data_IF_776043160170
#
_entry.id   IF_776043160170
#
_cell.length_a   1.000
_cell.length_b   1.000
_cell.length_c   1.000
_cell.angle_alpha   90.00
_cell.angle_beta   90.00
_cell.angle_gamma   90.00
#
_symmetry.space_group_name_H-M   'P 1'
#
loop_
_entity.id
_entity.type
_entity.pdbx_description
1 polymer ?
#
# COMPACT_ATOMS: atom_id res chain seq x y z
N UNK A 1 -5.18 6.08 -9.27
CA UNK A 1 -4.57 6.88 -10.74
C UNK A 1 -3.54 6.56 -10.47
N UNK A 2 -2.87 6.65 -11.85
CA UNK A 2 -1.52 5.83 -12.46
C UNK A 2 -0.24 6.66 -11.97
N UNK A 3 0.25 5.29 -11.94
CA UNK A 3 1.70 6.61 -10.90
C UNK A 3 2.93 6.11 -11.92
N UNK A 4 3.61 7.32 -12.19
CA UNK A 4 4.93 7.47 -12.65
C UNK A 4 6.07 6.56 -12.35
N UNK A 5 5.72 5.96 -11.31
CA UNK A 5 7.02 4.49 -11.22
C UNK A 5 6.44 4.01 -10.29
N UNK A 6 7.39 2.43 -10.01
CA UNK A 6 7.05 1.91 -8.50
C UNK A 6 8.27 2.12 -7.78
N UNK A 7 8.28 2.72 -6.53
CA UNK A 7 9.51 3.03 -5.83
C UNK A 7 10.18 1.71 -5.35
N UNK A 8 9.47 0.47 -5.50
CA UNK A 8 9.87 -0.89 -4.87
C UNK A 8 10.82 -1.58 -5.93
N UNK A 9 9.88 -1.42 -7.45
CA UNK A 9 10.57 -1.71 -8.91
C UNK A 9 12.19 -0.93 -8.74
N UNK A 10 12.27 0.21 -8.02
CA UNK A 10 13.09 0.82 -8.27
C UNK A 10 13.94 0.33 -7.37
N UNK A 11 13.65 -0.26 -6.43
CA UNK A 11 14.94 -0.98 -5.23
C UNK A 11 15.63 -2.11 -5.77
N UNK A 12 14.85 -2.84 -6.98
CA UNK A 12 15.32 -4.11 -7.37
C UNK A 12 15.01 -4.35 -8.91
N UNK A 13 16.28 -4.09 -9.64
CA UNK A 13 16.61 -4.28 -10.84
C UNK A 13 15.31 -5.46 -11.46
N UNK A 14 15.80 -6.90 -10.71
CA UNK A 14 15.38 -7.98 -11.30
C UNK A 14 13.41 -8.09 -11.37
N UNK A 15 13.07 -7.34 -10.03
CA UNK A 15 11.37 -7.12 -10.16
C UNK A 15 10.85 -6.13 -11.11
N UNK A 16 12.10 -4.90 -11.47
CA UNK A 16 11.34 -4.31 -12.55
C UNK A 16 11.10 -4.39 -14.07
N UNK A 17 12.33 -5.43 -14.26
CA UNK A 17 12.38 -6.35 -15.66
C UNK A 17 11.33 -7.35 -15.63
N UNK A 18 10.68 -7.48 -14.85
CA UNK A 18 9.14 -8.45 -14.96
C UNK A 18 8.47 -7.48 -14.72
N UNK A 19 8.05 -6.71 -13.67
CA UNK A 19 6.79 -5.91 -13.60
C UNK A 19 6.75 -4.62 -13.89
N UNK A 20 7.79 -4.24 -14.20
CA UNK A 20 8.12 -2.47 -14.30
C UNK A 20 6.93 -1.90 -14.84
N UNK A 21 6.28 -1.79 -15.71
CA UNK A 21 5.68 -0.85 -16.72
C UNK A 21 3.87 -1.36 -16.70
N UNK A 22 3.97 -2.78 -16.59
CA UNK A 22 2.79 -3.29 -17.42
C UNK A 22 1.59 -2.88 -16.15
N UNK A 23 2.08 -2.63 -15.01
CA UNK A 23 1.46 -2.49 -13.45
C UNK A 23 1.25 -0.85 -12.92
N UNK A 24 1.49 -0.20 -13.42
CA UNK A 24 1.80 1.55 -13.35
C UNK A 24 0.71 1.58 -13.10
N UNK A 25 -0.46 1.89 -13.92
CA UNK A 25 -1.55 1.98 -14.88
C UNK A 25 -2.67 2.22 -14.08
N UNK A 26 -2.31 1.13 -12.58
CA UNK A 26 -3.38 0.37 -12.19
C UNK A 26 -2.98 0.81 -10.65
N UNK A 27 -1.10 1.12 -10.56
CA UNK A 27 -0.90 1.39 -8.90
C UNK A 27 -1.22 2.81 -8.28
N UNK A 28 -1.05 3.10 -6.98
CA UNK A 28 -1.51 4.45 -6.11
C UNK A 28 -0.70 4.48 -5.28
N UNK A 29 -0.73 6.26 -4.46
CA UNK A 29 0.69 6.71 -3.50
C UNK A 29 0.24 5.59 -2.37
N UNK A 30 0.98 5.38 -1.73
CA UNK A 30 0.18 4.34 -0.46
C UNK A 30 0.01 5.46 0.62
N UNK A 31 -0.93 5.35 1.41
CA UNK A 31 -1.49 6.26 2.34
C UNK A 31 -0.41 6.36 3.05
N UNK A 32 0.22 5.66 3.49
CA UNK A 32 1.37 5.66 4.90
C UNK A 32 2.50 6.75 4.41
N UNK A 33 3.25 6.02 3.76
CA UNK A 33 4.62 6.83 2.96
C UNK A 33 4.52 7.81 1.41
N UNK A 34 3.09 8.03 1.48
CA UNK A 34 2.88 8.69 0.17
C UNK A 34 3.60 8.75 -0.99
N UNK A 35 4.70 7.33 -1.35
CA UNK A 35 5.34 6.75 -2.06
C UNK A 35 4.80 6.24 -3.19
N UNK A 36 4.82 6.33 -4.33
CA UNK A 36 4.55 5.58 -5.68
C UNK A 36 4.36 4.04 -5.48
N UNK A 37 3.28 3.10 -5.72
CA UNK A 37 3.62 1.80 -5.92
C UNK A 37 2.84 1.33 -6.83
N UNK A 38 3.34 0.34 -8.02
CA UNK A 38 2.66 -0.34 -8.77
C UNK A 38 1.54 -1.61 -7.87
N UNK A 39 0.34 -1.57 -9.15
CA UNK A 39 -0.25 -2.82 -8.61
C UNK A 39 -0.11 -3.84 -7.64
N UNK A 40 1.30 -4.25 -8.06
CA UNK A 40 1.83 -5.80 -7.62
C UNK A 40 2.74 -5.31 -6.52
N UNK A 41 2.81 -4.09 -6.80
CA UNK A 41 3.78 -3.94 -5.12
C UNK A 41 2.69 -3.13 -3.78
N UNK A 42 1.62 -3.41 -3.91
CA UNK A 42 0.01 -2.58 -3.37
C UNK A 42 -0.32 -3.97 -2.40
N UNK A 43 -0.66 -3.92 -1.18
CA UNK A 43 -0.96 -4.99 -0.26
C UNK A 43 -2.15 -4.74 0.27
N UNK A 44 -3.10 -5.15 0.17
CA UNK A 44 -4.76 -4.80 0.99
C UNK A 44 -4.18 -5.02 2.63
N UNK A 45 -4.67 -3.93 3.12
CA UNK A 45 -4.83 -3.90 4.58
C UNK A 45 -6.41 -3.56 4.86
N UNK A 46 -6.83 -4.22 6.15
CA UNK A 46 -8.21 -3.66 7.10
C UNK A 46 -8.29 -3.35 7.88
N UNK A 47 -9.06 -2.57 8.60
CA UNK A 47 -8.91 -2.09 9.71
C UNK A 47 -10.68 -2.13 9.90
N UNK A 48 -11.27 -2.16 11.44
CA UNK A 48 -12.25 -1.78 11.88
C UNK A 48 -12.22 -0.61 12.50
N UNK A 49 -13.34 0.50 11.87
CA UNK A 49 -13.65 1.88 12.66
C UNK A 49 -14.25 1.44 14.61
N UNK A 50 -13.20 2.23 15.57
CA UNK A 50 -14.06 2.35 16.57
C UNK A 50 -14.86 2.89 16.63
N UNK A 51 -15.51 3.62 16.09
CA UNK A 51 -16.77 4.25 16.60
C UNK A 51 -18.15 3.83 15.80
N UNK A 52 -17.97 3.97 14.82
CA UNK A 52 -18.77 3.01 14.10
C UNK A 52 -18.75 1.46 14.26
N UNK A 53 -17.99 0.84 14.43
CA UNK A 53 -17.57 -0.64 13.82
C UNK A 53 -17.45 -0.69 12.77
N UNK A 54 -17.78 -0.07 11.23
CA UNK A 54 -17.72 -0.85 10.20
C UNK A 54 -16.19 -1.35 9.88
N UNK A 55 -16.10 -2.22 9.03
CA UNK A 55 -15.51 -2.84 8.26
C UNK A 55 -14.58 -2.13 7.10
N UNK A 56 -13.33 -1.61 7.00
CA UNK A 56 -12.83 -0.60 5.75
C UNK A 56 -11.75 -1.47 5.12
N UNK A 57 -10.90 -1.23 3.73
CA UNK A 57 -10.06 -1.71 3.46
C UNK A 57 -9.17 -0.56 2.66
N UNK A 58 -7.96 -0.71 2.28
CA UNK A 58 -7.28 0.04 1.62
C UNK A 58 -6.24 -0.71 1.26
N UNK A 59 -5.68 -0.51 0.31
CA UNK A 59 -4.67 -0.31 -0.32
C UNK A 59 -2.81 0.27 -0.15
N UNK A 60 -1.90 -0.53 0.53
CA UNK A 60 -0.95 0.62 1.17
C UNK A 60 0.34 -0.24 0.36
N UNK A 61 1.54 0.10 0.51
CA UNK A 61 2.72 -0.60 -0.51
C UNK A 61 3.18 -1.96 0.37
N UNK A 62 4.06 -2.53 -0.46
CA UNK A 62 4.04 -3.78 0.23
C UNK A 62 5.35 -3.16 1.59
N UNK A 63 6.26 -2.35 1.52
CA UNK A 63 7.06 -2.06 2.43
C UNK A 63 6.26 -1.22 4.08
N UNK A 64 5.26 -0.83 3.96
CA UNK A 64 4.80 -0.40 5.06
C UNK A 64 3.44 -1.63 5.52
N UNK A 65 3.03 -2.83 5.07
CA UNK A 65 2.41 -3.54 4.91
C UNK A 65 3.33 -4.46 6.02
N UNK A 66 4.73 -4.98 5.65
CA UNK A 66 5.55 -6.16 5.65
C UNK A 66 6.22 -5.63 7.08
N UNK A 67 6.43 -4.26 7.07
CA UNK A 67 7.00 -3.50 8.26
C UNK A 67 5.91 -3.45 9.32
N UNK A 68 4.79 -3.33 9.25
CA UNK A 68 3.81 -2.60 10.10
C UNK A 68 3.51 -1.71 10.54
N UNK A 69 4.14 -0.86 9.33
CA UNK A 69 3.75 1.05 9.68
C UNK A 69 2.19 0.97 9.63
N UNK A 70 1.61 0.44 8.34
CA UNK A 70 -0.17 0.52 8.36
C UNK A 70 -0.98 0.69 9.49
N UNK A 71 -0.07 0.22 10.87
CA UNK A 71 -0.89 -0.31 12.34
C UNK A 71 -0.74 1.20 13.17
N UNK A 72 0.40 2.04 12.75
CA UNK A 72 0.65 3.56 13.17
C UNK A 72 -0.01 4.54 12.69
N UNK A 73 -1.06 3.82 11.03
CA UNK A 73 -1.76 4.76 10.43
C UNK A 73 -3.01 5.57 11.72
N UNK A 74 -3.54 6.37 11.99
CA UNK A 74 -4.84 6.70 12.88
C UNK A 74 -5.20 5.54 13.64
N UNK A 75 -4.41 5.43 14.60
CA UNK A 75 -4.96 4.54 15.49
C UNK A 75 -5.72 4.84 16.72
N UNK A 76 -5.89 6.39 16.39
CA UNK A 76 -6.80 6.49 17.43
C UNK A 76 -8.04 6.24 17.03
N UNK A 77 -9.07 6.15 16.07
CA UNK A 77 -9.73 5.95 14.89
C UNK A 77 -10.13 4.44 15.06
N UNK A 78 -8.97 3.57 14.50
CA UNK A 78 -8.96 2.47 13.54
C UNK A 78 -8.00 1.07 14.70
N UNK A 79 -8.87 0.07 14.67
CA UNK A 79 -9.01 -1.23 14.71
C UNK A 79 -7.91 -2.15 13.71
N UNK A 80 -6.96 -2.12 13.91
CA UNK A 80 -6.55 -3.56 12.60
C UNK A 80 -6.62 -4.53 12.87
N UNK A 81 -7.14 -5.42 11.69
CA UNK A 81 -7.79 -6.76 11.65
C UNK A 81 -7.01 -7.15 10.40
N UNK A 82 -5.90 -8.24 10.76
CA UNK A 82 -5.00 -9.02 9.84
C UNK A 82 -6.07 -9.25 8.50
#
# INVERSE_FOLDING_TARGET
MPVPYCHMCQKNDAEKRQYGDATLDQGDYCPICHRPACRFHMGRVRWRWKDAGGIESAMVCMDCKNSYQHRTWDTHNRDWID
#
